data_IF_204374660797
#
_entry.id   IF_204374660797
#
_cell.length_a   1.000
_cell.length_b   1.000
_cell.length_c   1.000
_cell.angle_alpha   90.00
_cell.angle_beta   90.00
_cell.angle_gamma   90.00
#
_symmetry.space_group_name_H-M   'P 1'
#
loop_
_entity.id
_entity.type
_entity.pdbx_description
1 polymer ?
#
# COMPACT_ATOMS: atom_id res chain seq x y z
N UNK A 1 19.08 -8.81 9.61
CA UNK A 1 17.99 -8.22 10.00
C UNK A 1 17.17 -9.61 11.05
N UNK A 2 16.35 -9.08 12.01
CA UNK A 2 15.28 -9.88 13.24
C UNK A 2 14.07 -9.07 13.08
N UNK A 3 13.31 -9.84 13.07
CA UNK A 3 11.36 -9.85 13.85
C UNK A 3 11.19 -10.80 14.69
N UNK A 4 10.90 -9.90 15.48
CA UNK A 4 9.78 -10.75 16.85
C UNK A 4 9.03 -10.13 17.15
N UNK A 5 7.23 -10.96 16.64
CA UNK A 5 6.53 -10.63 17.38
C UNK A 5 5.74 -11.30 18.27
N UNK A 6 5.16 -10.30 19.32
CA UNK A 6 4.91 -9.98 20.24
C UNK A 6 2.75 -10.27 20.62
N UNK A 7 1.95 -11.26 19.92
CA UNK A 7 1.06 -11.15 19.69
C UNK A 7 -0.22 -10.61 20.82
N UNK A 8 0.40 -10.85 22.27
CA UNK A 8 0.32 -10.72 23.30
C UNK A 8 -0.26 -9.08 23.61
N UNK A 9 0.82 -8.34 22.72
CA UNK A 9 0.44 -6.83 22.61
C UNK A 9 0.71 -5.95 21.94
N UNK A 10 0.54 -6.57 20.53
CA UNK A 10 0.06 -6.56 19.72
C UNK A 10 1.72 -5.60 19.14
N UNK A 11 2.93 -5.86 19.18
CA UNK A 11 3.66 -4.92 19.00
C UNK A 11 4.84 -6.42 18.02
N UNK A 12 5.14 -5.97 16.88
CA UNK A 12 6.28 -6.87 16.47
C UNK A 12 7.66 -5.70 16.37
N UNK A 13 8.47 -6.57 16.51
CA UNK A 13 10.13 -5.61 16.69
C UNK A 13 10.65 -6.09 15.67
N UNK A 14 11.49 -5.24 14.89
CA UNK A 14 12.27 -4.77 13.82
C UNK A 14 13.88 -4.56 14.14
N UNK A 15 14.81 -5.49 14.33
CA UNK A 15 16.56 -5.18 14.67
C UNK A 15 16.89 -5.60 13.39
N UNK A 16 17.72 -4.14 13.07
CA UNK A 16 18.62 -3.81 12.06
C UNK A 16 19.70 -4.13 13.12
N UNK A 17 21.02 -4.72 12.72
CA UNK A 17 22.13 -4.89 13.19
C UNK A 17 23.46 -4.65 12.19
N UNK A 18 24.61 -3.91 12.48
CA UNK A 18 25.49 -3.94 11.74
C UNK A 18 25.62 -2.94 10.79
N UNK A 19 24.79 -1.68 10.84
CA UNK A 19 24.51 -0.84 9.78
C UNK A 19 25.62 -0.08 9.39
N UNK A 20 25.56 0.32 7.88
CA UNK A 20 26.63 0.90 7.79
C UNK A 20 25.80 2.70 6.93
N UNK A 21 26.29 3.16 6.28
CA UNK A 21 25.88 4.33 5.76
C UNK A 21 25.14 4.62 4.62
N UNK A 22 25.68 3.14 3.52
CA UNK A 22 24.50 2.74 2.55
C UNK A 22 23.39 2.30 3.06
N UNK A 23 23.33 1.89 4.59
CA UNK A 23 22.00 1.58 4.88
C UNK A 23 20.73 2.79 5.49
N UNK A 24 21.65 4.28 5.04
CA UNK A 24 19.91 4.89 5.23
C UNK A 24 19.36 4.83 4.26
N UNK A 25 18.36 5.00 4.57
CA UNK A 25 17.19 5.12 3.71
C UNK A 25 15.87 5.39 4.67
N UNK A 26 14.74 4.98 4.32
CA UNK A 26 13.30 5.34 4.42
C UNK A 26 12.81 3.67 5.12
N UNK A 27 12.72 3.01 5.85
CA UNK A 27 12.04 1.69 6.23
C UNK A 27 10.24 1.89 6.34
N UNK A 28 9.73 0.75 5.69
CA UNK A 28 8.66 0.37 5.93
C UNK A 28 7.98 -0.21 7.41
N UNK A 29 7.23 0.16 8.32
CA UNK A 29 6.67 -0.46 9.40
C UNK A 29 5.26 -1.03 8.47
N UNK A 30 4.76 -2.00 8.56
CA UNK A 30 3.77 -2.46 7.38
C UNK A 30 3.21 -3.79 8.29
N UNK A 31 1.46 -3.57 8.26
CA UNK A 31 0.53 -5.21 8.38
C UNK A 31 -0.07 -5.36 7.24
N UNK A 32 0.53 -6.35 6.87
CA UNK A 32 -0.19 -7.00 4.94
C UNK A 32 -1.59 -7.07 5.54
N UNK A 33 -2.64 -6.95 4.82
CA UNK A 33 -3.95 -7.20 5.15
C UNK A 33 -4.83 -7.56 3.38
N UNK A 34 -5.47 -8.33 3.35
CA UNK A 34 -6.54 -8.12 2.28
C UNK A 34 -7.41 -6.64 1.82
N UNK A 35 -6.98 -5.84 0.86
CA UNK A 35 -6.96 -4.87 1.08
C UNK A 35 -6.33 -3.86 1.12
N UNK A 36 -6.28 -2.38 1.74
CA UNK A 36 -5.23 -1.30 1.49
C UNK A 36 -4.00 -1.60 3.15
N UNK A 37 -2.91 -2.01 2.40
CA UNK A 37 -2.00 -1.98 3.66
C UNK A 37 -1.95 -1.10 4.74
N UNK A 38 -1.35 -1.52 5.81
CA UNK A 38 -1.61 0.00 6.79
C UNK A 38 0.08 -0.17 7.41
N UNK A 39 0.66 0.86 7.23
CA UNK A 39 2.00 1.43 7.08
C UNK A 39 2.41 2.30 7.56
N UNK A 40 3.26 2.73 8.53
CA UNK A 40 4.29 4.14 8.82
C UNK A 40 5.66 4.28 8.30
N UNK A 41 6.05 5.52 8.29
CA UNK A 41 7.16 5.63 7.38
C UNK A 41 8.03 5.71 8.72
N UNK A 42 9.45 5.25 8.44
CA UNK A 42 10.79 4.93 9.84
C UNK A 42 11.61 5.61 9.38
N UNK A 43 12.05 7.10 9.02
CA UNK A 43 13.42 7.56 8.92
C UNK A 43 14.89 7.13 9.47
N UNK A 44 15.64 6.46 8.71
CA UNK A 44 16.67 6.01 9.82
C UNK A 44 18.14 7.32 9.40
N UNK A 45 18.77 7.53 11.03
CA UNK A 45 19.52 7.90 10.72
C UNK A 45 21.04 7.18 11.53
N UNK A 46 22.57 7.26 10.63
CA UNK A 46 23.26 6.72 11.21
C UNK A 46 24.23 7.47 11.20
N UNK A 47 24.57 7.28 12.57
CA UNK A 47 26.09 8.21 13.03
C UNK A 47 26.84 7.08 13.54
N UNK A 48 27.49 7.80 13.70
CA UNK A 48 29.42 7.38 14.58
C UNK A 48 28.92 6.86 16.21
N UNK A 49 28.92 5.29 16.06
CA UNK A 49 29.21 5.29 17.49
C UNK A 49 30.02 5.71 18.70
N UNK A 50 28.78 6.89 19.42
CA UNK A 50 29.55 7.40 20.64
C UNK A 50 30.17 5.96 21.62
N UNK A 51 31.62 6.26 21.51
CA UNK A 51 32.50 5.43 22.77
C UNK A 51 32.36 6.20 23.66
N UNK A 52 30.82 5.98 24.24
CA UNK A 52 30.68 6.08 25.74
C UNK A 52 30.92 5.03 26.94
N UNK A 53 31.56 5.12 27.88
CA UNK A 53 31.81 4.24 28.44
C UNK A 53 30.72 3.68 29.50
N UNK A 54 29.30 4.37 29.49
CA UNK A 54 28.20 4.04 30.24
C UNK A 54 26.92 3.43 29.58
N UNK A 55 26.46 2.86 30.01
CA UNK A 55 25.73 1.18 29.73
C UNK A 55 24.30 2.34 28.93
N UNK A 56 24.01 2.13 27.63
CA UNK A 56 23.38 2.93 26.55
C UNK A 56 22.27 1.93 26.18
N UNK A 57 20.67 2.33 26.39
CA UNK A 57 19.80 1.81 26.47
C UNK A 57 19.90 1.57 24.92
N UNK A 58 19.59 0.98 24.25
CA UNK A 58 19.42 0.88 22.49
C UNK A 58 18.52 2.14 22.53
N UNK A 59 18.59 3.22 21.21
CA UNK A 59 17.01 4.29 21.08
C UNK A 59 16.06 3.60 20.46
N UNK A 60 15.01 3.17 21.41
CA UNK A 60 13.86 2.45 20.98
C UNK A 60 12.91 3.75 20.57
N UNK A 61 12.70 3.61 18.63
CA UNK A 61 12.39 4.73 18.06
C UNK A 61 11.07 3.51 17.96
N UNK A 62 10.09 3.74 18.83
CA UNK A 62 8.78 3.85 19.35
C UNK A 62 8.04 4.58 18.43
N UNK A 63 7.42 3.81 17.28
CA UNK A 63 5.94 4.25 16.44
C UNK A 63 5.15 3.98 17.37
N UNK A 64 4.59 5.10 18.71
CA UNK A 64 3.99 4.56 19.26
C UNK A 64 2.55 5.20 18.63
N UNK A 65 1.23 3.66 18.28
CA UNK A 65 0.02 4.41 17.76
C UNK A 65 -0.85 5.70 18.71
N UNK A 66 -1.01 6.45 18.25
CA UNK A 66 -1.70 7.47 18.81
C UNK A 66 -3.31 6.87 19.29
N UNK A 67 -3.76 6.26 20.14
CA UNK A 67 -5.08 5.92 20.06
C UNK A 67 -5.89 7.13 20.73
N UNK A 68 -7.34 7.52 19.97
CA UNK A 68 -8.22 8.20 20.13
C UNK A 68 -8.74 8.90 21.88
N UNK A 69 -8.40 10.22 21.76
CA UNK A 69 -9.33 10.51 22.94
C UNK A 69 -9.96 12.17 22.46
N UNK A 70 -10.98 11.98 22.51
CA UNK A 70 -11.87 13.10 21.81
C UNK A 70 -11.67 14.56 22.34
N UNK A 71 -10.70 15.55 22.19
CA UNK A 71 -11.41 16.93 22.37
C UNK A 71 -10.96 17.91 21.53
N UNK A 72 -12.26 18.70 20.82
CA UNK A 72 -12.34 19.81 19.84
C UNK A 72 -11.51 20.40 20.05
N UNK A 73 -10.71 20.90 18.83
CA UNK A 73 -9.90 22.10 18.25
C UNK A 73 -8.95 21.92 17.32
N UNK A 74 -10.39 22.91 15.92
CA UNK A 74 -10.06 23.06 14.96
C UNK A 74 -8.35 24.48 14.85
N UNK A 75 -8.13 23.92 14.31
CA UNK A 75 -6.98 24.70 13.42
C UNK A 75 -6.53 23.74 11.61
N UNK A 76 -6.82 23.76 10.41
CA UNK A 76 -6.75 24.52 9.42
C UNK A 76 -5.31 23.00 8.79
N UNK A 77 -5.06 21.96 8.08
CA UNK A 77 -4.62 22.12 6.86
C UNK A 77 -5.57 20.82 6.10
N UNK A 78 -6.54 21.06 5.34
CA UNK A 78 -6.81 20.76 4.19
C UNK A 78 -6.10 19.68 3.43
N UNK A 79 -6.93 19.04 3.06
CA UNK A 79 -6.66 17.93 1.73
C UNK A 79 -5.87 16.96 1.79
N UNK A 80 -5.42 15.91 2.22
CA UNK A 80 -5.11 14.46 1.78
C UNK A 80 -5.97 13.62 1.46
N UNK A 81 -7.23 13.24 1.84
CA UNK A 81 -7.80 12.53 1.95
C UNK A 81 -8.68 12.57 0.75
N UNK A 82 -9.26 13.35 -0.12
CA UNK A 82 -9.54 13.17 -1.41
C UNK A 82 -8.96 12.72 -2.52
N UNK A 83 -7.46 12.36 -2.99
CA UNK A 83 -6.90 11.40 -3.82
C UNK A 83 -7.11 10.28 -3.15
N UNK A 84 -6.70 9.37 -2.10
CA UNK A 84 -6.76 8.17 -1.89
C UNK A 84 -7.90 7.24 -2.44
N UNK A 85 -9.44 8.12 -2.29
CA UNK A 85 -10.08 7.31 -2.81
C UNK A 85 -10.59 7.21 -4.01
N UNK A 86 -10.28 8.41 -4.38
CA UNK A 86 -10.37 8.79 -5.92
C UNK A 86 -9.13 8.10 -7.22
N UNK A 87 -8.24 7.93 -6.57
CA UNK A 87 -7.11 6.82 -7.49
C UNK A 87 -7.54 5.46 -7.15
N UNK A 88 -8.17 4.81 -6.40
CA UNK A 88 -8.64 3.47 -6.02
C UNK A 88 -10.01 3.04 -7.34
N UNK A 89 -10.38 4.60 -6.80
CA UNK A 89 -12.16 4.35 -7.83
C UNK A 89 -11.67 4.60 -9.24
N UNK A 90 -10.85 5.84 -10.01
CA UNK A 90 -10.08 5.80 -10.79
C UNK A 90 -9.79 4.94 -11.71
N UNK A 91 -8.93 3.94 -11.04
CA UNK A 91 -8.27 2.42 -11.51
C UNK A 91 -9.28 1.57 -11.97
N UNK A 92 -10.58 0.91 -10.65
CA UNK A 92 -11.70 0.28 -10.21
C UNK A 92 -12.50 0.54 -12.01
N UNK A 93 -12.69 2.40 -12.06
CA UNK A 93 -13.78 2.86 -13.11
C UNK A 93 -12.92 2.82 -14.29
N UNK A 94 -11.89 2.58 -14.62
CA UNK A 94 -11.38 2.57 -15.82
C UNK A 94 -11.13 1.55 -16.18
N UNK A 95 -10.54 0.53 -15.48
CA UNK A 95 -10.57 -1.26 -15.62
C UNK A 95 -12.35 -1.12 -16.29
N UNK A 96 -13.09 -0.93 -15.23
CA UNK A 96 -14.42 -1.46 -15.59
C UNK A 96 -15.28 -1.14 -17.03
N UNK A 97 -15.06 0.40 -17.28
CA UNK A 97 -14.94 1.28 -18.57
C UNK A 97 -14.11 0.55 -19.67
N UNK A 98 -12.89 -0.19 -19.68
CA UNK A 98 -12.42 -1.03 -20.48
C UNK A 98 -13.02 -2.29 -20.73
N UNK A 99 -13.53 -3.02 -19.58
CA UNK A 99 -14.15 -4.21 -20.13
C UNK A 99 -15.20 -4.08 -20.76
N UNK A 100 -16.26 -2.65 -19.91
CA UNK A 100 -17.85 -2.63 -20.75
C UNK A 100 -17.45 -2.44 -22.14
N UNK A 101 -16.91 -1.42 -22.65
CA UNK A 101 -16.42 -1.08 -24.16
C UNK A 101 -15.49 -1.88 -24.71
N UNK A 102 -14.30 -2.97 -24.34
CA UNK A 102 -13.58 -3.43 -25.05
C UNK A 102 -14.41 -5.04 -25.40
N UNK A 103 -14.83 -5.11 -24.39
CA UNK A 103 -15.42 -7.00 -24.55
C UNK A 103 -16.61 -6.82 -25.56
N UNK A 104 -17.80 -6.13 -25.83
CA UNK A 104 -18.59 -6.02 -26.82
C UNK A 104 -18.66 -5.78 -27.71
N UNK A 105 -17.46 -4.62 -27.89
CA UNK A 105 -17.01 -4.23 -29.01
C UNK A 105 -16.38 -5.94 -30.22
N UNK A 106 -15.84 -6.41 -29.63
CA UNK A 106 -14.87 -7.99 -29.90
C UNK A 106 -16.24 -8.72 -29.80
N UNK A 107 -17.06 -8.67 -29.38
CA UNK A 107 -18.27 -9.61 -29.64
C UNK A 107 -19.00 -9.49 -30.88
N UNK A 108 -18.92 -8.47 -30.77
CA UNK A 108 -20.01 -7.77 -32.12
C UNK A 108 -18.75 -7.86 -33.26
N UNK A 109 -17.71 -7.64 -33.09
CA UNK A 109 -16.71 -8.22 -34.49
C UNK A 109 -17.13 -9.88 -34.70
N UNK A 110 -16.66 -10.49 -33.79
CA UNK A 110 -17.04 -12.09 -33.89
C UNK A 110 -18.49 -12.26 -34.12
N UNK A 111 -19.73 -11.86 -33.67
CA UNK A 111 -20.54 -11.93 -33.92
C UNK A 111 -20.71 -11.48 -35.63
N UNK A 112 -20.53 -10.62 -36.46
CA UNK A 112 -20.34 -10.41 -37.56
C UNK A 112 -19.43 -11.13 -38.57
N UNK A 113 -18.43 -11.53 -38.21
CA UNK A 113 -17.42 -12.06 -38.65
C UNK A 113 -18.21 -13.77 -39.19
N UNK A 114 -19.12 -13.94 -37.91
CA UNK A 114 -19.59 -15.37 -37.83
C UNK A 114 -20.74 -15.67 -38.72
N UNK A 115 -21.24 -14.15 -38.43
CA UNK A 115 -22.92 -13.62 -39.25
C UNK A 115 -22.47 -13.89 -41.05
N UNK A 116 -20.89 -13.32 -41.32
CA UNK A 116 -20.39 -13.30 -42.81
C UNK A 116 -20.33 -14.95 -43.50
N UNK A 117 -19.54 -15.56 -42.38
CA UNK A 117 -19.71 -16.94 -42.41
C UNK A 117 -20.44 -17.76 -42.38
N UNK A 118 -21.70 -17.80 -42.25
CA UNK A 118 -23.08 -18.19 -42.33
C UNK A 118 -22.75 -18.38 -43.86
N UNK A 119 -22.95 -20.15 -44.12
CA UNK A 119 -23.49 -20.84 -45.84
C UNK A 119 -24.70 -20.15 -46.24
N UNK A 120 -24.86 -19.38 -47.16
CA UNK A 120 -26.93 -19.64 -47.30
C UNK A 120 -27.14 -20.60 -47.61
N UNK A 121 -27.47 -21.25 -46.50
CA UNK A 121 -28.79 -22.93 -47.02
C UNK A 121 -29.63 -21.85 -47.78
N UNK A 122 -30.02 -21.79 -49.58
CA UNK A 122 -30.60 -21.71 -49.77
C UNK A 122 -31.61 -22.74 -49.46
N UNK A 123 -32.81 -21.97 -49.26
CA UNK A 123 -34.46 -22.83 -49.10
C UNK A 123 -34.88 -23.71 -50.11
N UNK A 124 -34.54 -24.97 -50.30
CA UNK A 124 -35.17 -26.29 -51.49
C UNK A 124 -36.62 -26.24 -51.32
#
# INVERSE_FOLDING_TARGET
MTIRDNHKVHIFTVTMQKLREDDIDVYWCGIERNGADLGVHVKGSIGPASKSNTPTTPPVSSAMLITENATHSTSSQENANQSQGTWSLFNSIHFLLLVFLKVPMFLIMLGAVLWVKRPQKIPG
#
